data_IF_278322809668
#
_entry.id   IF_278322809668
#
_cell.length_a   1.000
_cell.length_b   1.000
_cell.length_c   1.000
_cell.angle_alpha   90.00
_cell.angle_beta   90.00
_cell.angle_gamma   90.00
#
_symmetry.space_group_name_H-M   'P 1'
#
loop_
_entity.id
_entity.type
_entity.pdbx_description
1 polymer ?
#
# COMPACT_ATOMS: atom_id res chain seq x y z
N UNK A 1 25.21 61.82 2.64
CA UNK A 1 26.52 61.55 3.27
C UNK A 1 26.89 60.33 3.24
N UNK A 2 27.89 60.00 2.71
CA UNK A 2 28.74 59.06 2.33
C UNK A 2 28.79 57.64 2.12
N UNK A 3 29.12 57.43 0.74
CA UNK A 3 29.76 56.07 0.15
C UNK A 3 30.60 55.61 0.49
N UNK A 4 30.49 53.82 0.99
CA UNK A 4 31.73 53.20 1.20
C UNK A 4 32.21 52.30 0.36
N UNK A 5 32.81 52.43 -0.72
CA UNK A 5 33.05 51.40 -1.94
C UNK A 5 34.25 50.17 -1.38
N UNK A 6 34.08 49.51 -0.81
CA UNK A 6 34.71 48.09 -0.89
C UNK A 6 35.15 47.19 -2.22
N UNK A 7 36.27 47.89 -2.77
CA UNK A 7 36.89 47.00 -3.63
C UNK A 7 36.84 45.19 -3.36
N UNK A 8 36.83 44.49 -4.17
CA UNK A 8 36.86 43.08 -4.35
C UNK A 8 38.51 42.86 -5.67
N UNK A 9 39.29 42.29 -4.55
CA UNK A 9 40.83 42.07 -5.58
C UNK A 9 40.16 40.67 -6.00
N UNK A 10 40.43 40.44 -7.29
CA UNK A 10 40.38 39.00 -8.15
C UNK A 10 41.92 38.72 -7.72
N UNK A 11 42.00 37.43 -7.00
CA UNK A 11 43.42 36.54 -7.44
C UNK A 11 42.39 35.49 -8.13
N UNK A 12 43.80 35.70 -9.19
CA UNK A 12 43.75 34.58 -10.37
C UNK A 12 44.91 33.32 -9.31
N UNK A 13 44.47 32.39 -9.70
CA UNK A 13 45.42 31.46 -8.71
C UNK A 13 45.43 30.28 -9.99
N UNK A 14 46.71 30.20 -10.79
CA UNK A 14 46.64 29.42 -11.80
C UNK A 14 46.66 27.72 -11.20
N UNK A 15 46.29 26.67 -11.36
CA UNK A 15 46.70 25.52 -11.11
C UNK A 15 47.04 24.64 -12.32
N UNK A 16 48.52 24.69 -12.16
CA UNK A 16 48.87 23.63 -12.96
C UNK A 16 48.45 21.95 -13.21
N UNK A 17 47.92 21.74 -14.32
CA UNK A 17 47.13 19.79 -14.03
C UNK A 17 48.88 19.33 -14.85
N UNK A 18 49.28 18.33 -13.84
CA UNK A 18 50.11 17.07 -14.28
C UNK A 18 49.53 16.37 -14.42
N UNK A 19 49.29 15.72 -15.50
CA UNK A 19 48.68 14.17 -16.29
C UNK A 19 49.86 13.15 -15.98
N UNK A 20 49.39 12.35 -14.69
CA UNK A 20 50.41 11.11 -14.66
C UNK A 20 49.38 9.90 -15.46
N UNK A 21 49.85 9.67 -16.28
CA UNK A 21 49.30 8.05 -16.64
C UNK A 21 49.79 7.10 -15.97
N UNK A 22 48.48 6.36 -15.46
CA UNK A 22 49.28 5.15 -14.95
C UNK A 22 47.64 4.15 -15.37
N UNK A 23 48.62 3.38 -16.30
CA UNK A 23 47.67 2.41 -16.49
C UNK A 23 47.32 1.19 -15.15
N UNK A 24 46.32 0.85 -14.81
CA UNK A 24 46.05 -0.45 -14.37
C UNK A 24 45.65 -1.09 -14.53
N UNK A 25 45.57 -2.10 -14.74
CA UNK A 25 44.87 -3.78 -15.23
C UNK A 25 43.36 -3.58 -14.28
N UNK A 26 42.41 -3.29 -15.01
CA UNK A 26 41.08 -3.52 -14.24
C UNK A 26 40.93 -5.33 -14.75
N UNK A 27 41.19 -5.96 -13.21
CA UNK A 27 40.55 -7.00 -13.16
C UNK A 27 39.27 -7.09 -12.48
N UNK A 28 38.09 -7.34 -13.52
CA UNK A 28 37.02 -7.90 -13.33
C UNK A 28 36.75 -8.23 -12.00
N UNK A 29 35.99 -8.19 -11.15
CA UNK A 29 35.37 -8.62 -9.78
C UNK A 29 34.71 -10.03 -10.24
N UNK A 30 34.93 -11.47 -9.89
CA UNK A 30 33.81 -12.16 -10.10
C UNK A 30 32.84 -11.84 -9.04
N UNK A 31 31.53 -12.21 -9.42
CA UNK A 31 30.51 -12.20 -8.95
C UNK A 31 30.23 -13.31 -7.58
N UNK A 32 30.35 -12.79 -7.05
CA UNK A 32 30.05 -13.36 -4.93
C UNK A 32 28.54 -13.02 -4.67
N UNK A 33 28.03 -14.78 -4.91
CA UNK A 33 27.11 -15.23 -3.69
C UNK A 33 25.96 -14.47 -3.27
N UNK A 34 25.52 -13.41 -4.26
CA UNK A 34 24.43 -12.59 -3.01
C UNK A 34 23.21 -13.54 -4.01
N UNK A 35 22.69 -14.13 -5.45
CA UNK A 35 22.07 -14.76 -5.77
C UNK A 35 21.31 -15.59 -5.32
N UNK A 36 22.00 -16.62 -4.00
CA UNK A 36 21.75 -17.59 -3.82
C UNK A 36 20.79 -17.59 -2.43
N UNK A 37 20.79 -15.96 -1.91
CA UNK A 37 20.15 -15.40 -0.71
C UNK A 37 19.23 -14.68 -0.91
N UNK A 38 18.96 -14.44 -2.02
CA UNK A 38 17.51 -13.83 -2.70
C UNK A 38 16.41 -14.74 -3.29
N UNK A 39 17.21 -15.96 -3.69
CA UNK A 39 16.18 -17.38 -3.59
C UNK A 39 15.75 -17.91 -2.36
N UNK A 40 16.77 -17.75 -1.71
CA UNK A 40 15.94 -19.18 -0.57
C UNK A 40 15.05 -17.75 0.47
N UNK A 41 15.37 -16.89 0.30
CA UNK A 41 14.25 -15.68 1.26
C UNK A 41 13.24 -15.92 0.15
N UNK A 42 13.03 -16.22 -1.34
CA UNK A 42 11.87 -15.85 -2.35
C UNK A 42 11.06 -17.53 -2.00
N UNK A 43 11.91 -18.68 -1.93
CA UNK A 43 11.24 -19.91 -1.61
C UNK A 43 10.62 -20.00 0.09
N UNK A 44 11.00 -19.63 0.78
CA UNK A 44 10.35 -19.33 2.29
C UNK A 44 9.19 -18.83 2.55
N UNK A 45 9.01 -17.22 1.49
CA UNK A 45 7.89 -16.61 1.28
C UNK A 45 6.82 -17.36 0.58
N UNK A 46 7.60 -18.45 -0.59
CA UNK A 46 6.43 -19.24 -1.65
C UNK A 46 5.52 -20.28 -0.68
N UNK A 47 6.27 -20.89 0.48
CA UNK A 47 5.88 -22.03 1.06
C UNK A 47 4.86 -21.31 2.07
N UNK A 48 4.85 -20.55 2.47
CA UNK A 48 3.64 -19.85 3.04
C UNK A 48 2.36 -19.56 2.85
N UNK A 49 2.45 -19.47 1.59
CA UNK A 49 1.11 -18.87 0.93
C UNK A 49 0.46 -20.12 1.18
N UNK A 50 -0.88 -20.13 1.72
CA UNK A 50 -2.15 -21.05 1.98
C UNK A 50 -2.05 -21.72 0.27
N UNK A 51 -1.95 -22.98 0.14
CA UNK A 51 -2.32 -23.42 -1.48
C UNK A 51 -3.51 -23.17 -1.81
N UNK A 52 -3.44 -22.29 -3.14
CA UNK A 52 -4.41 -22.01 -3.93
C UNK A 52 -4.83 -22.99 -4.91
N UNK A 53 -5.66 -24.22 -4.19
CA UNK A 53 -5.93 -24.97 -4.74
C UNK A 53 -7.18 -24.20 -4.99
N UNK A 54 -7.48 -24.15 -6.14
CA UNK A 54 -8.78 -23.67 -7.07
C UNK A 54 -8.95 -22.22 -7.49
N UNK A 55 -7.97 -21.37 -7.85
CA UNK A 55 -7.74 -20.30 -8.59
C UNK A 55 -8.35 -19.97 -9.73
N UNK A 56 -10.05 -19.92 -9.74
CA UNK A 56 -10.93 -19.34 -11.19
C UNK A 56 -10.08 -18.30 -11.71
N UNK A 57 -10.01 -18.30 -13.38
CA UNK A 57 -9.16 -17.58 -13.94
C UNK A 57 -9.66 -16.37 -13.43
N UNK A 58 -10.61 -16.10 -13.75
CA UNK A 58 -11.05 -14.24 -12.82
C UNK A 58 -10.47 -13.74 -11.87
N UNK A 59 -10.13 -14.61 -11.26
CA UNK A 59 -9.59 -14.09 -10.02
C UNK A 59 -7.99 -13.68 -10.14
N UNK A 60 -7.50 -14.81 -11.02
CA UNK A 60 -6.19 -14.71 -11.49
C UNK A 60 -5.73 -13.20 -12.74
N UNK A 61 -7.11 -12.87 -13.22
CA UNK A 61 -6.79 -11.80 -14.11
C UNK A 61 -6.87 -10.70 -13.47
N UNK A 62 -8.17 -10.67 -12.31
CA UNK A 62 -8.15 -9.58 -11.49
C UNK A 62 -6.82 -9.32 -10.47
N UNK A 63 -6.16 -10.19 -9.93
CA UNK A 63 -4.91 -9.95 -9.48
C UNK A 63 -4.25 -9.54 -10.32
N UNK A 64 -3.31 -9.94 -11.13
CA UNK A 64 -2.54 -9.01 -12.11
C UNK A 64 -2.94 -7.79 -12.63
N UNK A 65 -4.14 -7.73 -12.62
CA UNK A 65 -4.32 -5.96 -12.71
C UNK A 65 -4.15 -5.01 -12.17
N UNK A 66 -4.69 -6.05 -10.91
CA UNK A 66 -4.35 -4.81 -9.33
C UNK A 66 -2.50 -4.83 -8.97
N UNK A 67 -1.98 -5.97 -9.07
CA UNK A 67 -0.61 -5.59 -9.37
C UNK A 67 -0.25 -4.40 -10.57
N UNK A 68 -0.73 -4.72 -11.76
CA UNK A 68 0.24 -3.75 -12.54
C UNK A 68 -0.40 -2.01 -12.04
N UNK A 69 -1.09 -1.82 -11.18
CA UNK A 69 -1.50 -0.25 -10.50
C UNK A 69 -0.15 0.13 -9.49
N UNK A 70 0.67 -1.34 -9.45
CA UNK A 70 1.70 -0.67 -7.98
C UNK A 70 2.62 0.13 -8.41
N UNK A 71 2.92 1.37 -7.49
CA UNK A 71 3.69 2.58 -8.00
C UNK A 71 3.12 3.44 -8.53
N UNK A 72 2.04 3.41 -9.60
CA UNK A 72 1.41 4.20 -10.20
C UNK A 72 0.58 5.38 -9.30
N UNK A 73 -0.01 6.25 -10.00
CA UNK A 73 -1.31 7.24 -9.36
C UNK A 73 -2.58 7.10 -10.09
N UNK A 74 -3.09 5.79 -10.03
CA UNK A 74 -4.17 5.31 -10.56
C UNK A 74 -5.36 5.76 -9.79
N UNK A 75 -6.36 6.40 -10.20
CA UNK A 75 -8.02 6.85 -9.57
C UNK A 75 -7.63 8.04 -8.56
N UNK A 76 -6.12 8.00 -8.52
CA UNK A 76 -6.01 9.27 -7.67
C UNK A 76 -6.20 9.57 -6.08
N UNK A 77 -6.70 8.72 -5.62
CA UNK A 77 -7.39 8.42 -3.67
C UNK A 77 -7.93 7.03 -3.86
N UNK A 78 -7.86 6.38 -2.71
CA UNK A 78 -7.88 4.89 -2.36
C UNK A 78 -9.96 4.38 -2.85
N UNK A 79 -10.51 5.24 -2.91
CA UNK A 79 -11.83 5.25 -3.51
C UNK A 79 -11.83 4.98 -4.85
N UNK A 80 -11.03 6.00 -5.27
CA UNK A 80 -10.63 6.26 -7.04
C UNK A 80 -10.42 5.17 -7.28
N UNK A 81 -9.04 4.65 -6.65
CA UNK A 81 -8.36 3.50 -7.43
C UNK A 81 -9.22 2.27 -7.16
N UNK A 82 -10.49 2.04 -6.55
CA UNK A 82 -11.24 0.90 -6.10
C UNK A 82 -12.34 0.77 -7.52
N UNK A 83 -12.62 2.36 -7.79
CA UNK A 83 -13.51 3.06 -9.01
C UNK A 83 -12.64 2.40 -10.44
N UNK A 84 -11.39 2.49 -10.62
CA UNK A 84 -10.56 2.37 -11.82
C UNK A 84 -10.67 0.43 -11.95
N UNK A 85 -10.65 0.05 -10.80
CA UNK A 85 -10.49 -1.76 -10.57
C UNK A 85 -11.85 -2.16 -11.34
N UNK A 86 -13.57 -1.61 -10.21
CA UNK A 86 -14.95 -2.06 -10.88
C UNK A 86 -15.38 -1.67 -11.82
N UNK A 87 -14.49 -0.27 -12.58
CA UNK A 87 -14.93 -0.45 -13.84
C UNK A 87 -13.82 -1.67 -14.89
N UNK A 88 -12.75 -1.73 -14.79
CA UNK A 88 -12.32 -2.62 -15.23
C UNK A 88 -13.07 -3.98 -15.68
N UNK A 89 -13.25 -4.62 -14.54
CA UNK A 89 -13.99 -5.54 -13.91
C UNK A 89 -15.41 -5.50 -14.09
N UNK A 90 -16.65 -5.24 -14.87
CA UNK A 90 -17.44 -4.80 -14.82
C UNK A 90 -18.51 -4.45 -13.99
N UNK A 91 -18.14 -3.46 -13.35
CA UNK A 91 -18.71 -3.22 -11.90
C UNK A 91 -18.45 -4.23 -11.08
N UNK A 92 -17.72 -5.08 -10.71
CA UNK A 92 -17.64 -6.27 -10.13
C UNK A 92 -17.93 -6.16 -8.57
N UNK A 93 -17.57 -4.71 -7.84
CA UNK A 93 -18.06 -4.59 -6.16
C UNK A 93 -19.67 -3.86 -6.35
N UNK A 94 -19.49 -2.92 -7.08
CA UNK A 94 -20.55 -1.57 -7.19
C UNK A 94 -21.05 -1.66 -8.38
N UNK A 95 -22.39 -0.84 -8.82
CA UNK A 95 -23.06 -0.28 -9.99
C UNK A 95 -22.73 1.30 -9.84
N UNK A 96 -21.72 1.92 -10.49
CA UNK A 96 -21.59 3.44 -10.15
C UNK A 96 -22.81 4.57 -10.13
N UNK A 97 -23.82 4.01 -10.92
CA UNK A 97 -24.99 5.08 -10.77
C UNK A 97 -25.73 4.76 -9.81
N UNK A 98 -25.89 3.46 -8.69
CA UNK A 98 -26.47 3.24 -7.73
C UNK A 98 -25.72 4.05 -5.96
N UNK A 99 -24.46 4.15 -5.92
CA UNK A 99 -23.74 4.38 -5.45
C UNK A 99 -23.99 5.75 -4.54
N UNK A 100 -24.75 7.21 -5.42
CA UNK A 100 -24.91 8.11 -5.24
C UNK A 100 -26.17 8.10 -3.81
N UNK A 101 -26.54 7.34 -3.79
CA UNK A 101 -27.73 6.93 -2.40
C UNK A 101 -27.44 6.24 -1.22
N UNK A 102 -26.34 6.18 -1.29
CA UNK A 102 -25.54 5.42 -0.32
C UNK A 102 -24.28 6.40 0.21
N UNK A 103 -23.85 7.81 0.20
CA UNK A 103 -23.45 8.94 0.26
C UNK A 103 -24.06 8.96 1.85
N UNK A 104 -23.24 9.36 3.06
CA UNK A 104 -23.63 9.20 4.19
C UNK A 104 -22.67 9.61 5.12
N UNK A 105 -23.07 10.19 6.34
CA UNK A 105 -21.87 10.39 7.69
C UNK A 105 -20.92 11.61 6.89
N UNK A 106 -19.69 11.13 7.02
CA UNK A 106 -18.62 12.00 6.60
C UNK A 106 -18.75 12.43 4.85
N UNK A 107 -19.64 11.72 4.29
CA UNK A 107 -20.14 12.22 3.04
C UNK A 107 -18.43 11.80 1.90
N UNK A 108 -17.85 10.31 2.50
CA UNK A 108 -16.47 10.41 1.82
C UNK A 108 -17.02 9.04 0.78
N UNK A 109 -16.41 8.91 -0.69
CA UNK A 109 -16.71 7.89 -1.42
C UNK A 109 -16.13 6.35 -0.53
N UNK A 110 -15.62 6.38 -0.06
CA UNK A 110 -14.81 5.28 0.86
C UNK A 110 -16.06 4.54 2.14
N UNK A 111 -16.78 5.82 2.19
CA UNK A 111 -17.94 5.90 3.15
C UNK A 111 -19.25 5.26 2.24
N UNK A 112 -19.38 5.62 1.65
CA UNK A 112 -20.62 5.32 0.16
C UNK A 112 -20.36 4.03 -0.26
N UNK A 113 -19.23 3.68 -0.68
CA UNK A 113 -18.96 2.52 -0.96
C UNK A 113 -18.89 1.19 0.28
N UNK A 114 -18.65 1.52 1.11
CA UNK A 114 -18.81 0.79 2.35
C UNK A 114 -20.28 0.46 3.28
N UNK A 115 -21.18 1.81 2.69
CA UNK A 115 -22.48 1.75 3.29
C UNK A 115 -23.18 0.57 2.22
N UNK A 116 -22.83 1.02 0.54
CA UNK A 116 -23.29 0.14 -0.36
C UNK A 116 -23.34 -1.49 0.13
N UNK A 117 -21.77 -2.16 0.70
CA UNK A 117 -21.75 -3.23 1.16
C UNK A 117 -22.56 -3.80 2.49
N UNK A 118 -23.00 -2.76 3.44
CA UNK A 118 -23.78 -2.67 4.78
C UNK A 118 -24.61 -3.40 3.99
N UNK A 119 -25.78 -2.44 3.17
CA UNK A 119 -27.26 -2.29 2.62
C UNK A 119 -27.01 -4.05 1.69
N UNK A 120 -26.08 -4.34 1.43
CA UNK A 120 -25.83 -5.85 0.67
C UNK A 120 -25.77 -7.16 1.23
N UNK A 121 -25.33 -6.78 2.59
CA UNK A 121 -25.38 -8.07 3.89
C UNK A 121 -23.97 -8.60 3.44
N UNK A 122 -23.24 -7.32 2.62
CA UNK A 122 -21.99 -8.16 2.07
C UNK A 122 -20.53 -7.78 3.07
N UNK A 123 -20.62 -7.52 4.32
CA UNK A 123 -19.56 -7.23 5.34
C UNK A 123 -19.26 -8.23 6.11
N UNK A 124 -17.79 -8.17 5.99
CA UNK A 124 -17.60 -9.56 6.76
C UNK A 124 -16.12 -9.24 7.68
N UNK A 125 -16.25 -9.73 8.62
CA UNK A 125 -14.96 -9.09 9.87
C UNK A 125 -13.81 -11.00 9.50
N UNK A 126 -14.18 -11.89 8.99
CA UNK A 126 -13.53 -13.25 9.23
C UNK A 126 -12.96 -13.39 7.57
N UNK A 127 -12.54 -14.46 7.69
CA UNK A 127 -12.50 -15.27 6.06
C UNK A 127 -12.17 -14.26 5.10
N UNK A 128 -11.27 -13.24 5.03
CA UNK A 128 -10.95 -12.66 3.51
C UNK A 128 -10.91 -13.35 2.41
N UNK A 129 -11.34 -13.43 1.26
CA UNK A 129 -10.75 -13.75 -0.28
C UNK A 129 -10.07 -12.82 -0.77
N UNK A 130 -8.95 -13.16 -1.93
CA UNK A 130 -8.49 -12.33 -2.88
C UNK A 130 -9.52 -11.36 -3.31
N UNK A 131 -9.68 -10.18 -3.59
CA UNK A 131 -10.42 -9.46 -4.46
C UNK A 131 -10.92 -8.93 -3.56
N UNK A 132 -11.52 -9.23 -2.51
CA UNK A 132 -12.50 -8.58 -1.26
C UNK A 132 -12.10 -7.34 -1.14
N UNK A 133 -13.05 -6.02 -0.84
CA UNK A 133 -12.17 -4.88 -0.66
C UNK A 133 -11.90 -5.28 1.23
N UNK A 134 -11.17 -4.19 1.19
CA UNK A 134 -10.92 -3.93 3.01
C UNK A 134 -10.83 -2.78 3.09
N UNK A 135 -11.67 -2.39 4.21
CA UNK A 135 -12.28 -1.20 4.77
C UNK A 135 -11.22 -0.59 5.95
N UNK A 136 -11.21 0.50 6.72
CA UNK A 136 -10.59 0.98 7.42
C UNK A 136 -10.86 2.51 8.12
N UNK A 137 -10.95 2.54 9.29
CA UNK A 137 -11.74 3.73 9.91
C UNK A 137 -10.73 4.54 10.30
N UNK A 138 -11.15 5.66 10.35
CA UNK A 138 -10.43 7.01 11.16
C UNK A 138 -9.12 7.09 10.42
N UNK A 139 -8.70 6.77 9.50
CA UNK A 139 -7.42 6.80 9.04
C UNK A 139 -6.65 8.58 8.79
N UNK A 140 -7.06 9.55 8.87
CA UNK A 140 -7.27 10.93 8.66
C UNK A 140 -6.67 11.46 9.81
N UNK A 141 -5.94 12.77 9.45
CA UNK A 141 -5.40 13.28 10.49
C UNK A 141 -6.71 13.63 11.38
N UNK A 142 -7.73 14.25 11.00
CA UNK A 142 -8.96 14.52 11.93
C UNK A 142 -9.59 13.66 12.46
N UNK A 143 -9.53 12.29 12.36
CA UNK A 143 -10.25 11.26 12.66
C UNK A 143 -9.05 10.09 13.57
N UNK A 144 -7.77 10.21 13.05
CA UNK A 144 -7.10 9.26 13.80
C UNK A 144 -7.05 8.79 15.54
N UNK A 145 -7.51 9.65 16.02
CA UNK A 145 -7.51 9.30 17.34
C UNK A 145 -8.65 8.88 17.85
N UNK A 146 -10.09 8.70 16.94
CA UNK A 146 -11.02 7.97 17.40
C UNK A 146 -11.13 6.66 17.44
N UNK A 147 -11.84 6.52 18.37
CA UNK A 147 -11.99 4.72 18.95
C UNK A 147 -12.90 4.21 18.17
N UNK A 148 -14.30 4.56 17.97
CA UNK A 148 -15.30 3.90 17.71
C UNK A 148 -15.28 4.03 15.53
N UNK A 149 -15.70 2.84 15.78
CA UNK A 149 -15.93 2.53 13.91
C UNK A 149 -16.74 3.13 12.96
N UNK A 150 -16.91 4.45 13.69
CA UNK A 150 -17.55 5.60 12.66
C UNK A 150 -17.32 6.14 11.23
N UNK A 151 -16.50 6.73 11.23
CA UNK A 151 -15.80 7.03 9.75
C UNK A 151 -15.07 5.96 8.86
N UNK A 152 -15.48 5.71 7.73
CA UNK A 152 -15.04 4.39 6.46
C UNK A 152 -13.96 5.78 6.22
N UNK A 153 -12.75 5.63 6.19
CA UNK A 153 -12.07 7.06 5.82
C UNK A 153 -11.04 6.40 4.52
N UNK A 154 -10.83 5.15 4.35
CA UNK A 154 -9.91 4.17 3.45
C UNK A 154 -10.51 3.01 3.08
N UNK A 155 -10.28 2.66 1.75
CA UNK A 155 -10.41 1.18 1.41
C UNK A 155 -9.19 0.98 0.80
N UNK A 156 -9.25 -0.39 0.60
CA UNK A 156 -8.29 -1.16 -0.42
C UNK A 156 -8.46 -2.68 -1.06
N UNK A 157 -8.04 -3.27 -1.97
CA UNK A 157 -8.10 -4.83 -2.14
C UNK A 157 -7.56 -5.45 -1.54
N UNK A 158 -8.16 -6.63 -1.08
CA UNK A 158 -7.07 -8.23 -0.57
C UNK A 158 -6.30 -8.90 -1.72
N UNK A 159 -5.18 -8.86 -2.06
CA UNK A 159 -4.29 -9.51 -2.65
C UNK A 159 -3.51 -10.38 -2.59
N UNK A 160 -3.46 -11.08 -1.19
CA UNK A 160 -2.92 -12.32 -0.99
C UNK A 160 -3.41 -12.58 0.75
N UNK A 161 -3.29 -13.60 0.63
CA UNK A 161 -3.75 -14.47 1.75
C UNK A 161 -2.66 -15.14 2.00
N UNK A 162 -1.94 -14.84 3.68
CA UNK A 162 -1.10 -15.81 3.74
C UNK A 162 -1.41 -16.98 5.05
N UNK A 163 -0.62 -17.46 5.86
CA UNK A 163 -1.19 -18.23 6.96
C UNK A 163 -1.36 -17.17 7.95
N UNK A 164 -1.72 -17.67 9.35
CA UNK A 164 -2.21 -17.42 10.28
C UNK A 164 -3.10 -15.54 10.66
N UNK A 165 -3.79 -15.81 9.36
CA UNK A 165 -4.63 -14.31 9.51
C UNK A 165 -3.65 -13.48 8.39
N UNK A 166 -2.42 -13.30 8.36
CA UNK A 166 -1.67 -12.44 7.24
C UNK A 166 -2.17 -12.10 6.47
N UNK A 167 -2.84 -10.82 5.81
CA UNK A 167 -3.14 -10.28 4.46
C UNK A 167 -2.19 -9.11 3.57
N UNK A 168 -1.77 -9.75 2.18
CA UNK A 168 -1.41 -8.09 1.83
C UNK A 168 -2.82 -7.92 1.09
N UNK A 169 -2.50 -6.78 0.82
CA UNK A 169 -3.33 -5.34 0.39
C UNK A 169 -3.16 -4.41 -0.52
N UNK A 170 -3.68 -3.95 -1.42
CA UNK A 170 -3.35 -2.60 -2.26
C UNK A 170 -4.45 -1.68 -2.36
N UNK A 171 -3.80 -0.47 -2.15
CA UNK A 171 -4.78 0.67 -2.03
C UNK A 171 -3.85 1.72 -2.47
N UNK A 172 -4.59 2.95 -2.60
CA UNK A 172 -3.78 4.21 -2.93
C UNK A 172 -3.41 4.72 -1.86
N UNK A 173 -2.05 5.22 -1.35
CA UNK A 173 -1.75 5.77 -0.03
C UNK A 173 -0.47 6.48 -0.30
N UNK A 174 0.02 7.87 0.21
CA UNK A 174 1.13 8.26 -0.17
C UNK A 174 1.45 8.93 -1.36
N UNK A 175 0.31 9.22 -2.00
CA UNK A 175 0.35 9.76 -3.33
C UNK A 175 0.66 8.58 -5.01
N UNK A 176 0.48 7.56 -4.14
CA UNK A 176 0.09 5.98 -5.31
C UNK A 176 -0.13 4.83 -4.99
N UNK A 177 -0.42 4.01 -5.67
CA UNK A 177 -0.83 3.11 -5.13
C UNK A 177 0.16 2.38 -5.13
N UNK A 178 0.19 1.18 -3.45
CA UNK A 178 1.17 0.25 -3.34
C UNK A 178 0.91 -0.62 -2.04
N UNK A 179 1.36 -1.82 -2.01
CA UNK A 179 1.21 -2.86 -1.10
C UNK A 179 1.25 -2.46 0.41
N UNK A 180 0.25 -2.88 1.49
CA UNK A 180 0.39 -3.28 3.04
C UNK A 180 -0.17 -4.38 3.27
N UNK A 181 0.06 -4.48 4.49
CA UNK A 181 -0.08 -5.68 5.52
C UNK A 181 -1.07 -5.24 6.82
N UNK A 182 -1.81 -6.74 6.67
CA UNK A 182 -2.67 -6.40 7.94
C UNK A 182 -2.66 -8.03 8.62
N UNK A 183 -2.26 -8.02 9.52
CA UNK A 183 -2.68 -9.22 10.35
C UNK A 183 -3.52 -9.14 12.06
N UNK A 184 -4.98 -9.64 11.70
CA UNK A 184 -5.51 -9.66 12.71
C UNK A 184 -5.19 -10.70 14.25
N UNK A 185 -4.79 -11.03 14.16
CA UNK A 185 -4.18 -12.44 14.79
C UNK A 185 -2.36 -11.77 15.66
N UNK A 186 -2.09 -10.47 15.20
CA UNK A 186 -1.20 -10.23 15.79
C UNK A 186 -1.26 -8.46 16.02
N UNK A 187 -2.93 -8.38 16.58
CA UNK A 187 -3.43 -6.83 15.77
C UNK A 187 -2.14 -5.95 16.88
N UNK A 188 -1.56 -5.64 17.10
CA UNK A 188 -0.60 -4.78 18.45
C UNK A 188 0.59 -5.22 17.50
N UNK A 189 1.47 -5.74 16.60
CA UNK A 189 2.72 -6.21 16.44
C UNK A 189 2.96 -5.47 14.64
N UNK A 190 3.70 -4.64 14.67
CA UNK A 190 3.98 -3.75 13.42
C UNK A 190 4.91 -4.58 12.84
N UNK A 191 5.72 -5.53 13.05
CA UNK A 191 6.64 -6.52 12.71
C UNK A 191 7.19 -7.03 13.69
N UNK A 192 7.72 -8.36 13.10
CA UNK A 192 8.58 -9.28 13.91
C UNK A 192 9.40 -9.47 12.92
N UNK A 193 10.88 -9.39 13.38
CA UNK A 193 12.02 -9.60 12.41
C UNK A 193 11.96 -8.94 11.14
N UNK A 194 11.60 -9.59 10.23
CA UNK A 194 12.20 -8.90 8.72
C UNK A 194 10.74 -8.45 8.29
N UNK A 195 9.68 -9.30 8.67
CA UNK A 195 8.25 -9.21 7.92
C UNK A 195 7.82 -8.05 8.92
N UNK A 196 6.75 -7.84 8.03
CA UNK A 196 5.70 -6.28 8.69
C UNK A 196 4.57 -7.53 8.70
N UNK A 197 3.56 -7.19 9.68
CA UNK A 197 2.77 -7.78 10.37
C UNK A 197 1.37 -7.01 9.96
N UNK A 198 1.91 -5.59 10.84
CA UNK A 198 0.52 -4.51 10.71
C UNK A 198 1.44 -3.45 9.60
N UNK A 199 1.13 -2.69 8.64
CA UNK A 199 1.53 -1.50 7.89
C UNK A 199 0.97 -0.43 8.99
N UNK A 200 1.46 0.97 8.96
CA UNK A 200 0.88 2.29 9.31
C UNK A 200 0.06 2.56 8.13
N UNK A 201 -1.70 2.45 8.47
CA UNK A 201 -2.31 3.12 7.56
C UNK A 201 -2.74 4.27 7.93
N UNK A 202 -2.67 5.29 8.90
CA UNK A 202 -2.57 6.26 8.84
C UNK A 202 -1.37 7.64 9.21
N UNK A 203 -1.51 8.57 8.63
CA UNK A 203 -0.23 9.48 9.18
C UNK A 203 0.24 9.44 10.46
N UNK A 204 0.60 8.67 11.46
CA UNK A 204 1.27 8.47 13.08
C UNK A 204 1.77 7.37 13.11
N UNK A 205 2.83 7.67 12.35
CA UNK A 205 3.86 6.65 12.43
C UNK A 205 3.95 6.21 14.21
N UNK A 206 4.21 5.06 14.41
CA UNK A 206 5.24 4.56 15.51
C UNK A 206 4.04 4.37 16.91
N UNK A 207 2.65 4.72 16.69
CA UNK A 207 1.45 4.69 17.53
C UNK A 207 0.58 3.30 17.36
N UNK A 208 0.77 2.56 18.17
CA UNK A 208 -0.29 1.30 17.36
C UNK A 208 -1.85 1.40 16.88
N UNK A 209 -1.98 2.18 17.86
CA UNK A 209 -3.65 2.34 17.31
C UNK A 209 -3.55 2.91 15.55
N UNK A 210 -2.36 2.86 15.00
CA UNK A 210 -2.29 3.84 13.57
C UNK A 210 -2.28 2.34 12.89
N UNK A 211 -1.81 1.19 13.46
CA UNK A 211 -1.47 -0.22 12.18
C UNK A 211 -3.03 -0.45 11.83
N UNK A 212 -2.75 -1.07 10.73
CA UNK A 212 -4.13 -1.58 9.86
C UNK A 212 -5.12 -2.67 10.65
N UNK A 213 -4.46 -3.47 10.96
CA UNK A 213 -5.34 -4.16 12.20
C UNK A 213 -6.09 -3.35 13.13
N UNK A 214 -5.61 -2.27 14.02
CA UNK A 214 -6.55 -1.14 14.69
C UNK A 214 -7.22 -0.75 14.15
N UNK A 215 -7.73 -0.07 12.86
CA UNK A 215 -7.67 0.43 12.28
C UNK A 215 -9.06 -0.18 11.08
N UNK A 216 -9.04 -1.39 11.11
CA UNK A 216 -9.82 -2.51 10.29
C UNK A 216 -11.57 -2.12 10.10
N UNK A 217 -12.17 -2.26 9.96
CA UNK A 217 -13.52 -2.05 9.28
C UNK A 217 -14.42 -2.97 8.76
N UNK A 218 -13.44 -3.92 8.55
CA UNK A 218 -14.59 -5.46 7.59
C UNK A 218 -14.17 -5.36 6.11
N UNK A 219 -14.33 -6.53 5.92
CA UNK A 219 -13.94 -6.89 4.32
C UNK A 219 -15.30 -6.91 3.55
N UNK A 220 -15.51 -6.66 2.41
CA UNK A 220 -16.55 -6.07 1.75
C UNK A 220 -16.10 -7.06 0.55
N UNK A 221 -17.45 -8.51 0.85
CA UNK A 221 -17.14 -9.73 -0.07
C UNK A 221 -17.67 -9.22 -1.81
N UNK A 222 -16.69 -9.79 -2.54
CA UNK A 222 -16.67 -9.39 -3.85
C UNK A 222 -18.06 -10.20 -3.92
N UNK A 223 -18.23 -11.65 -3.61
CA UNK A 223 -19.07 -12.64 -4.08
C UNK A 223 -19.62 -13.13 -2.32
#
# INVERSE_FOLDING_TARGET
>A
VEKNLMKFKFFMSVFIVVFFASCSLFSTPKPRKNQQIGRVIQSDLEQEKVGFSGVDSSNLSLAKNIDSYIGTRVGGDCSGFVSVINKNFNNIYFDPRKLPKFFGGIGTKSQAIYNYFVAKGKISFDEPRVGDLIFFSNTTHKTRHKKAVNDITHVGIVREIYAAGHVRFVHFASGRDMSDYMNLNRPNVHKDGKRIENSYISRCKMAVHCLASNKFAGYGKMR
#
